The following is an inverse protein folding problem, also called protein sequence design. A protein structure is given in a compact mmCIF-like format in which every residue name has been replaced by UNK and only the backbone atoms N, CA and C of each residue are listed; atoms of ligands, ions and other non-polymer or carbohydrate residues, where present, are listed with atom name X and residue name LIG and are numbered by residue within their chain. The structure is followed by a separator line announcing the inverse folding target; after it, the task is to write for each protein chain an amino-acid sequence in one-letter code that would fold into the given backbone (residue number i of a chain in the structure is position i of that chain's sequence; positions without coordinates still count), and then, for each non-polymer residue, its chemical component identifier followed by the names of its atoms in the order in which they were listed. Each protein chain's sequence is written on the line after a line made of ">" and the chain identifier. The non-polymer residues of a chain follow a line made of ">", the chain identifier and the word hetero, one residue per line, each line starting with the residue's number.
data_IF_116635319022
#
_entry.id   IF_116635319022
#
_cell.length_a   1.000
_cell.length_b   1.000
_cell.length_c   1.000
_cell.angle_alpha   90.00
_cell.angle_beta   90.00
_cell.angle_gamma   90.00
#
_symmetry.space_group_name_H-M   'P 1'
#
loop_
_entity.id
_entity.type
_entity.pdbx_description
1 polymer ?
#
# COMPACT_ATOMS: atom_id res chain seq x y z
N UNK A 1 -2.98 -25.52 -16.38
CA UNK A 1 -2.98 -25.25 -14.87
C UNK A 1 -2.53 -23.86 -14.65
N UNK A 2 -3.09 -23.51 -13.58
CA UNK A 2 -2.07 -22.35 -12.47
C UNK A 2 -2.76 -20.38 -12.82
N UNK A 3 -3.83 -20.35 -13.64
CA UNK A 3 -3.74 -18.38 -13.86
C UNK A 3 -4.24 -18.55 -12.25
N UNK A 4 -5.34 -19.07 -11.48
CA UNK A 4 -5.87 -18.07 -10.06
C UNK A 4 -4.41 -18.60 -9.54
N UNK A 5 -3.56 -19.49 -9.02
CA UNK A 5 -2.54 -19.67 -8.27
C UNK A 5 -1.20 -18.48 -9.04
N UNK A 6 -0.94 -18.18 -9.95
CA UNK A 6 -0.13 -17.68 -10.16
C UNK A 6 -1.16 -15.49 -9.87
N UNK A 7 -1.84 -15.48 -9.76
CA UNK A 7 -2.68 -14.21 -9.20
C UNK A 7 -2.54 -14.39 -7.50
N UNK A 8 -3.18 -15.39 -6.80
CA UNK A 8 -2.65 -15.51 -5.26
C UNK A 8 -1.52 -15.52 -5.11
N UNK A 9 -0.44 -15.45 -6.10
CA UNK A 9 1.18 -15.45 -5.83
C UNK A 9 1.51 -13.93 -5.64
N UNK A 10 0.97 -13.19 -6.70
CA UNK A 10 1.05 -12.20 -6.91
C UNK A 10 0.21 -11.05 -6.02
N UNK A 11 -0.94 -11.60 -5.63
CA UNK A 11 -1.84 -10.57 -4.44
C UNK A 11 -0.25 -10.98 -3.05
N UNK A 12 0.01 -11.77 -2.96
CA UNK A 12 0.80 -12.15 -1.43
C UNK A 12 1.83 -10.91 -1.54
N UNK A 13 2.41 -10.34 -2.71
CA UNK A 13 3.84 -10.05 -3.20
C UNK A 13 3.17 -8.52 -3.03
N UNK A 14 2.03 -8.30 -3.40
CA UNK A 14 1.74 -6.76 -3.62
C UNK A 14 1.05 -6.63 -2.46
N UNK A 15 0.54 -7.49 -1.38
CA UNK A 15 0.45 -7.30 0.66
C UNK A 15 1.89 -7.42 1.42
N UNK A 16 2.87 -7.68 0.76
CA UNK A 16 3.97 -7.37 1.28
C UNK A 16 4.65 -6.45 0.89
N UNK A 17 4.47 -6.03 -0.43
CA UNK A 17 5.17 -4.25 -0.77
C UNK A 17 4.31 -3.32 -0.27
N UNK A 18 3.35 -3.49 0.43
CA UNK A 18 2.30 -2.77 0.65
C UNK A 18 2.67 -2.44 2.25
N UNK A 19 2.83 -3.29 2.74
CA UNK A 19 2.92 -3.29 4.41
C UNK A 19 4.38 -2.82 4.53
N UNK A 20 5.59 -2.75 3.42
CA UNK A 20 6.72 -2.31 3.76
C UNK A 20 6.75 -1.01 3.33
N UNK A 21 6.14 -0.56 2.18
CA UNK A 21 6.17 0.69 2.24
C UNK A 21 5.80 1.74 3.12
N UNK A 22 4.84 1.42 4.52
CA UNK A 22 4.39 1.95 5.49
C UNK A 22 5.54 2.16 6.04
N UNK A 23 6.67 1.42 6.75
CA UNK A 23 7.66 1.19 7.30
C UNK A 23 8.81 2.34 7.14
N UNK A 24 8.78 2.82 5.82
CA UNK A 24 9.78 3.79 5.29
C UNK A 24 9.52 5.19 5.95
N UNK A 25 7.96 5.48 6.48
CA UNK A 25 7.57 6.91 6.56
C UNK A 25 8.79 6.93 8.58
N UNK A 26 9.59 7.70 8.35
CA UNK A 26 10.13 7.99 9.22
C UNK A 26 9.87 8.73 10.39
N UNK A 27 9.98 8.19 11.37
CA UNK A 27 9.16 9.45 12.86
C UNK A 27 10.10 10.64 12.79
N UNK A 28 9.10 12.06 13.20
CA UNK A 28 9.62 12.98 13.26
C UNK A 28 10.61 13.01 14.42
N UNK A 29 11.78 13.27 14.08
CA UNK A 29 13.35 13.85 15.14
C UNK A 29 12.95 14.56 16.44
N UNK A 30 11.64 15.35 16.16
CA UNK A 30 11.13 15.84 17.66
C UNK A 30 9.82 15.36 18.13
N UNK A 31 9.90 15.35 19.18
CA UNK A 31 8.27 14.34 19.88
C UNK A 31 7.66 15.75 20.34
N UNK A 32 7.02 16.57 19.06
CA UNK A 32 6.50 18.05 18.85
C UNK A 32 4.93 17.22 18.00
N UNK A 33 3.64 17.83 18.64
CA UNK A 33 2.63 17.69 17.65
C UNK A 33 2.71 18.44 16.25
N UNK A 34 3.61 19.73 16.55
CA UNK A 34 3.41 20.62 14.88
C UNK A 34 4.99 19.47 13.97
N UNK A 35 5.33 18.71 14.22
CA UNK A 35 6.31 17.83 13.73
C UNK A 35 5.87 16.48 13.07
N UNK A 36 4.32 16.38 13.36
CA UNK A 36 3.35 15.89 12.79
C UNK A 36 2.98 15.97 11.56
N UNK A 37 2.67 17.74 11.52
CA UNK A 37 2.19 18.30 10.44
C UNK A 37 3.07 17.96 8.64
N UNK A 38 4.01 18.30 8.93
CA UNK A 38 4.65 17.53 7.45
C UNK A 38 4.34 16.48 7.14
N UNK A 39 4.31 15.16 7.99
CA UNK A 39 4.40 13.87 7.75
C UNK A 39 2.70 13.44 7.02
N UNK A 40 1.52 14.33 7.45
CA UNK A 40 0.12 14.42 6.94
C UNK A 40 -0.11 14.02 4.96
N UNK A 41 0.91 14.92 4.55
CA UNK A 41 0.72 14.78 3.61
C UNK A 41 1.53 13.53 2.60
N UNK A 42 2.94 13.17 3.45
CA UNK A 42 3.18 11.60 2.79
C UNK A 42 2.33 10.36 2.89
N UNK A 43 1.39 10.89 4.02
CA UNK A 43 0.84 9.42 4.63
C UNK A 43 -0.66 9.47 3.78
N UNK A 44 -1.05 11.32 3.52
CA UNK A 44 -2.21 10.97 2.47
C UNK A 44 -2.01 10.58 1.29
N UNK A 45 -0.51 10.21 0.34
CA UNK A 45 0.05 10.16 -0.72
C UNK A 45 -0.17 8.23 -0.54
N UNK A 46 0.79 8.06 0.88
CA UNK A 46 0.67 6.53 0.85
C UNK A 46 -0.47 5.89 0.82
N UNK A 47 -1.99 6.19 1.46
CA UNK A 47 -2.79 5.63 1.90
C UNK A 47 -3.98 5.64 0.46
N UNK A 48 -3.66 7.09 -0.67
CA UNK A 48 -3.96 6.97 -1.81
C UNK A 48 -3.38 5.84 -2.67
N UNK A 49 -2.46 6.01 -2.28
CA UNK A 49 -1.33 4.61 -3.59
C UNK A 49 -1.78 3.06 -3.14
N UNK A 50 -2.15 3.14 -1.42
CA UNK A 50 -3.11 1.93 -1.02
C UNK A 50 -4.18 1.43 -1.93
N UNK A 51 -4.92 2.39 -1.52
CA UNK A 51 -6.20 2.44 -1.99
C UNK A 51 -6.28 2.21 -3.46
N UNK A 52 -5.39 2.79 -4.21
CA UNK A 52 -5.31 2.85 -5.86
C UNK A 52 -5.11 0.74 -5.88
N UNK A 53 -4.03 0.72 -5.36
CA UNK A 53 -3.53 -0.74 -6.00
C UNK A 53 -4.29 -1.85 -5.29
N UNK A 54 -4.58 -1.25 -3.86
CA UNK A 54 -6.15 -2.20 -3.70
C UNK A 54 -7.39 -2.41 -4.43
N UNK A 55 -7.70 -1.11 -5.20
CA UNK A 55 -8.95 -1.45 -5.89
C UNK A 55 -8.49 -1.57 -7.40
N UNK A 56 -7.33 -1.51 -7.83
CA UNK A 56 -6.99 -2.16 -8.48
C UNK A 56 -6.84 -3.76 -9.44
N UNK A 57 -6.79 -3.92 -8.04
CA UNK A 57 -5.95 -5.49 -7.74
C UNK A 57 -7.66 -6.07 -7.62
N UNK A 58 -8.53 -5.83 -6.84
CA UNK A 58 -10.07 -6.29 -6.87
C UNK A 58 -10.18 -6.19 -8.40
N UNK A 59 -10.34 -5.05 -8.59
CA UNK A 59 -10.54 -5.01 -10.39
C UNK A 59 -10.18 -6.09 -11.38
N UNK A 60 -9.10 -5.69 -11.40
CA UNK A 60 -8.38 -6.82 -11.82
C UNK A 60 -8.74 -8.59 -11.57
N UNK A 61 -9.04 -8.60 -10.51
CA UNK A 61 -8.87 -10.10 -10.00
C UNK A 61 -10.91 -9.96 -10.73
N UNK A 62 -11.61 -9.39 -10.71
CA UNK A 62 -12.78 -9.63 -10.76
C UNK A 62 -12.89 -9.56 -12.64
N UNK A 63 -12.16 -9.42 -13.42
CA UNK A 63 -11.64 -9.13 -15.00
C UNK A 63 -11.45 -10.42 -15.55
N UNK A 64 -10.71 -11.08 -14.48
CA UNK A 64 -9.56 -12.32 -14.74
C UNK A 64 -10.99 -13.83 -14.91
N UNK A 65 -12.56 -13.52 -14.48
CA UNK A 65 -13.03 -14.79 -13.83
C UNK A 65 -14.07 -14.60 -14.74
#
# INVERSE_FOLDING_TARGET
>A
MSKNRLEAFSDGVLAIIITIMVLEMKAPEEASFQALKPLVPQLVIYLLSFFYMAIYWEVSSCKNI
#
